data_IF_956155822575
#
_entry.id   IF_956155822575
#
_cell.length_a   1.000
_cell.length_b   1.000
_cell.length_c   1.000
_cell.angle_alpha   90.00
_cell.angle_beta   90.00
_cell.angle_gamma   90.00
#
_symmetry.space_group_name_H-M   'P 1'
#
loop_
_entity.id
_entity.type
_entity.pdbx_description
1 polymer ?
#
# COMPACT_ATOMS: atom_id res chain seq x y z
N UNK A 1 22.02 10.58 -18.63
CA UNK A 1 20.86 11.53 -17.64
C UNK A 1 19.11 10.68 -18.08
N UNK A 2 19.51 9.61 -17.17
CA UNK A 2 18.36 8.30 -17.58
C UNK A 2 17.03 8.26 -17.51
N UNK A 3 16.43 8.04 -19.22
CA UNK A 3 14.88 7.90 -18.83
C UNK A 3 14.04 7.45 -17.44
N UNK A 4 13.38 8.32 -17.58
CA UNK A 4 11.83 8.80 -17.07
C UNK A 4 10.75 8.89 -17.77
N UNK A 5 11.02 8.85 -19.31
CA UNK A 5 9.88 10.14 -19.84
C UNK A 5 9.21 8.45 -20.65
N UNK A 6 9.89 7.34 -21.07
CA UNK A 6 9.45 5.92 -21.70
C UNK A 6 8.00 5.52 -20.80
N UNK A 7 8.16 5.14 -19.63
CA UNK A 7 7.21 4.94 -18.41
C UNK A 7 5.80 5.28 -18.55
N UNK A 8 5.41 7.07 -19.02
CA UNK A 8 4.67 7.48 -18.74
C UNK A 8 3.41 7.70 -19.77
N UNK A 9 3.62 6.83 -20.96
CA UNK A 9 3.35 6.91 -21.56
C UNK A 9 2.00 5.57 -22.17
N UNK A 10 2.04 4.76 -21.63
CA UNK A 10 1.21 3.46 -21.13
C UNK A 10 -0.01 3.65 -20.12
N UNK A 11 0.57 4.71 -19.02
CA UNK A 11 -0.62 4.23 -17.77
C UNK A 11 -1.28 5.40 -18.25
N UNK A 12 -2.91 5.16 -18.12
CA UNK A 12 -4.20 5.96 -18.41
C UNK A 12 -3.89 6.49 -16.94
N UNK A 13 -3.51 6.45 -15.93
CA UNK A 13 -3.41 7.32 -14.38
C UNK A 13 -2.43 8.44 -15.13
N UNK A 14 -2.81 9.66 -13.92
CA UNK A 14 -1.87 11.05 -14.32
C UNK A 14 -1.00 10.50 -12.69
N UNK A 15 -0.17 11.35 -12.85
CA UNK A 15 1.01 11.52 -11.77
C UNK A 15 0.47 11.78 -10.40
N UNK A 16 -0.55 12.95 -10.82
CA UNK A 16 -1.57 13.61 -9.50
C UNK A 16 -2.36 12.51 -8.95
N UNK A 17 -3.15 11.81 -10.34
CA UNK A 17 -3.91 10.92 -9.43
C UNK A 17 -3.33 9.70 -8.52
N UNK A 18 -1.69 9.61 -8.98
CA UNK A 18 -1.04 8.41 -8.44
C UNK A 18 -0.49 9.20 -7.42
N UNK A 19 -0.33 10.13 -6.82
CA UNK A 19 0.15 10.84 -6.03
C UNK A 19 -0.73 11.15 -4.49
N UNK A 20 -2.00 11.78 -5.01
CA UNK A 20 -3.30 11.39 -4.11
C UNK A 20 -3.58 9.96 -3.43
N UNK A 21 -3.76 8.57 -4.60
CA UNK A 21 -3.43 7.70 -4.41
C UNK A 21 -2.54 7.69 -2.99
N UNK A 22 -1.29 7.89 -3.46
CA UNK A 22 -0.15 7.52 -2.61
C UNK A 22 -0.40 8.17 -1.04
N UNK A 23 -1.35 9.15 -0.99
CA UNK A 23 -1.29 10.09 0.35
C UNK A 23 -2.80 9.67 1.00
N UNK A 24 -3.83 8.32 0.23
CA UNK A 24 -4.79 8.18 0.90
C UNK A 24 -4.83 7.14 2.25
N UNK A 25 -5.37 7.35 3.29
CA UNK A 25 -5.87 6.41 4.61
C UNK A 25 -5.76 5.37 3.72
N UNK A 26 -5.68 3.95 4.77
CA UNK A 26 -6.10 2.41 4.05
C UNK A 26 -7.35 2.12 3.81
N UNK A 27 -8.29 2.67 4.89
CA UNK A 27 -9.64 2.53 4.97
C UNK A 27 -10.32 3.46 3.63
N UNK A 28 -9.72 4.40 3.29
CA UNK A 28 -10.07 5.35 2.12
C UNK A 28 -10.01 4.17 0.37
N UNK A 29 -8.57 3.90 0.76
CA UNK A 29 -7.92 3.45 -0.40
C UNK A 29 -8.72 1.67 -0.47
N UNK A 30 -9.34 1.29 0.40
CA UNK A 30 -10.04 -0.09 0.24
C UNK A 30 -11.06 0.19 -0.05
N UNK A 31 -11.81 1.27 0.61
CA UNK A 31 -13.34 1.42 -0.17
C UNK A 31 -13.14 1.85 -1.56
N UNK A 32 -12.26 2.54 -2.43
CA UNK A 32 -12.25 3.13 -3.40
C UNK A 32 -11.84 1.68 -4.40
N UNK A 33 -11.10 1.02 -3.74
CA UNK A 33 -10.42 -0.27 -3.89
C UNK A 33 -11.56 -1.31 -4.69
N UNK A 34 -12.22 -1.40 -3.75
CA UNK A 34 -13.57 -2.07 -3.48
C UNK A 34 -14.62 -1.49 -4.82
N UNK A 35 -14.74 -0.37 -4.69
CA UNK A 35 -15.71 0.12 -5.62
C UNK A 35 -15.11 -0.27 -7.62
N UNK A 36 -13.86 0.20 -7.69
CA UNK A 36 -12.60 -0.45 -8.73
C UNK A 36 -13.17 -1.83 -9.20
N UNK A 37 -12.97 -2.46 -8.30
CA UNK A 37 -13.07 -4.10 -8.54
C UNK A 37 -15.13 -4.15 -8.98
N UNK A 38 -15.78 -3.40 -8.10
CA UNK A 38 -17.03 -3.32 -8.42
C UNK A 38 -17.32 -3.17 -9.96
N UNK A 39 -16.95 -2.39 -10.43
CA UNK A 39 -17.36 -1.79 -11.64
C UNK A 39 -16.81 -2.42 -12.74
N UNK A 40 -15.93 -2.98 -12.53
CA UNK A 40 -14.70 -4.16 -13.46
C UNK A 40 -15.87 -5.33 -13.74
N UNK A 41 -16.55 -5.87 -12.73
CA UNK A 41 -17.23 -6.63 -12.29
C UNK A 41 -18.78 -6.15 -12.88
N UNK A 42 -19.29 -5.25 -12.62
CA UNK A 42 -20.63 -4.69 -13.22
C UNK A 42 -20.62 -4.92 -14.75
N UNK A 43 -19.42 -4.96 -15.68
CA UNK A 43 -19.23 -5.01 -17.01
C UNK A 43 -19.69 -3.52 -17.45
N UNK A 44 -20.14 -3.30 -18.81
CA UNK A 44 -20.25 -2.07 -19.17
C UNK A 44 -19.73 -1.16 -19.48
N UNK A 45 -18.43 -1.23 -19.13
CA UNK A 45 -17.27 -0.17 -19.27
C UNK A 45 -16.66 -1.04 -21.28
N UNK A 46 -16.59 -0.13 -21.55
CA UNK A 46 -15.49 -0.41 -23.11
C UNK A 46 -13.99 -0.99 -22.84
N UNK A 47 -13.35 -0.82 -23.46
CA UNK A 47 -11.88 -1.83 -23.42
C UNK A 47 -10.84 -0.59 -22.61
N UNK A 48 -10.32 0.75 -23.06
CA UNK A 48 -9.77 1.81 -22.59
C UNK A 48 -10.36 2.35 -21.12
N UNK A 49 -11.93 1.82 -21.00
CA UNK A 49 -12.26 2.27 -19.27
C UNK A 49 -12.01 0.88 -18.67
N UNK A 50 -11.96 0.01 -18.65
CA UNK A 50 -11.42 -1.37 -17.98
C UNK A 50 -9.90 -1.39 -17.77
N UNK A 51 -9.41 -0.47 -18.63
CA UNK A 51 -8.03 -0.92 -18.33
C UNK A 51 -7.63 0.34 -17.34
N UNK A 52 -8.33 1.34 -17.44
CA UNK A 52 -7.94 2.53 -16.57
C UNK A 52 -8.39 2.02 -15.42
N UNK A 53 -9.80 1.42 -15.36
CA UNK A 53 -10.39 0.97 -14.08
C UNK A 53 -9.07 -0.13 -13.48
N UNK A 54 -8.80 -0.97 -13.52
CA UNK A 54 -8.03 -1.77 -13.86
C UNK A 54 -6.61 -1.20 -12.90
N UNK A 55 -6.11 -0.31 -13.62
CA UNK A 55 -4.76 0.47 -13.31
C UNK A 55 -5.28 1.19 -11.94
N UNK A 56 -6.10 1.95 -11.83
CA UNK A 56 -6.55 2.68 -10.32
C UNK A 56 -6.46 1.79 -9.37
N UNK A 57 -7.79 0.40 -9.83
CA UNK A 57 -7.28 -0.60 -9.03
C UNK A 57 -6.00 -1.51 -8.18
N UNK A 58 -5.30 -1.75 -9.36
CA UNK A 58 -3.73 -1.58 -8.93
C UNK A 58 -2.92 -0.80 -8.04
N UNK A 59 -3.12 0.73 -8.17
CA UNK A 59 -2.74 1.47 -7.10
C UNK A 59 -3.02 1.83 -6.09
N UNK A 60 -4.75 1.35 -6.21
CA UNK A 60 -5.18 1.24 -4.72
C UNK A 60 -4.99 -0.08 -3.49
N UNK A 61 -5.27 -1.11 -4.23
CA UNK A 61 -4.19 -1.76 -3.78
C UNK A 61 -2.73 -2.18 -3.12
N UNK A 62 -2.10 -1.53 -4.02
CA UNK A 62 -0.59 -0.94 -3.87
C UNK A 62 -0.45 -0.25 -2.60
N UNK A 63 -1.62 0.92 -2.32
CA UNK A 63 -1.32 1.57 -1.51
C UNK A 63 -1.97 0.92 0.02
N UNK A 64 -2.75 0.22 -0.11
CA UNK A 64 -3.27 -0.38 1.01
C UNK A 64 -2.49 -1.56 1.03
N UNK A 65 -1.96 -2.43 0.52
CA UNK A 65 -0.93 -3.31 1.43
C UNK A 65 0.24 -2.59 1.73
N UNK A 66 0.82 -1.50 1.24
CA UNK A 66 2.28 -0.36 1.86
C UNK A 66 1.52 -0.42 2.94
N UNK A 67 0.51 0.21 3.78
CA UNK A 67 0.38 0.72 4.96
C UNK A 67 -0.20 -0.40 5.70
N UNK A 68 -0.68 -1.81 5.21
CA UNK A 68 -0.09 -2.65 6.45
C UNK A 68 0.68 -3.53 6.43
N UNK A 69 1.59 -3.55 5.21
CA UNK A 69 3.55 -3.41 5.64
C UNK A 69 3.92 -2.75 6.42
N UNK A 70 3.83 -1.59 6.41
CA UNK A 70 4.17 -0.31 7.70
C UNK A 70 3.51 -0.99 9.12
N UNK A 71 2.26 -1.38 9.20
CA UNK A 71 1.93 -1.34 10.04
C UNK A 71 2.53 -2.82 10.87
N UNK A 72 2.85 -3.71 10.16
CA UNK A 72 3.07 -4.88 10.34
C UNK A 72 4.56 -4.75 11.10
N UNK A 73 5.19 -4.22 10.32
CA UNK A 73 6.86 -3.61 10.64
C UNK A 73 6.71 -3.14 11.63
N UNK A 74 6.36 -2.37 11.60
CA UNK A 74 6.03 -1.18 13.53
C UNK A 74 6.21 -2.12 14.87
N UNK A 75 4.56 -3.06 14.59
CA UNK A 75 4.68 -4.22 15.47
C UNK A 75 5.93 -4.86 15.84
N UNK A 76 6.28 -5.60 14.79
CA UNK A 76 7.59 -6.21 14.75
C UNK A 76 8.50 -5.41 15.17
N UNK A 77 9.04 -4.83 14.83
CA UNK A 77 10.11 -3.76 15.89
C UNK A 77 9.91 -3.52 17.16
N UNK A 78 8.24 -3.54 17.62
CA UNK A 78 7.99 -3.26 19.00
C UNK A 78 8.42 -4.32 19.62
N UNK A 79 8.02 -5.82 19.00
CA UNK A 79 8.11 -6.77 20.24
C UNK A 79 9.30 -7.20 19.90
N UNK A 80 10.35 -6.89 19.27
CA UNK A 80 11.91 -6.96 19.01
C UNK A 80 12.50 -5.93 20.50
N UNK A 81 12.20 -4.81 21.01
CA UNK A 81 12.28 -4.21 21.51
C UNK A 81 11.88 -4.70 23.24
N UNK A 82 10.35 -5.21 23.08
CA UNK A 82 10.15 -5.77 24.41
C UNK A 82 11.19 -7.03 24.78
N UNK A 83 11.48 -8.34 23.45
CA UNK A 83 12.03 -9.33 23.85
C UNK A 83 13.86 -8.67 24.18
N UNK A 84 14.21 -7.74 23.73
CA UNK A 84 15.59 -7.58 24.32
C UNK A 84 15.42 -6.36 25.89
N UNK A 85 14.10 -5.62 26.01
CA UNK A 85 14.18 -5.45 27.52
C UNK A 85 13.84 -6.51 28.72
N UNK A 86 13.74 -7.52 28.19
CA UNK A 86 13.51 -8.33 29.17
C UNK A 86 14.49 -9.72 29.36
N UNK A 87 15.67 -9.61 28.52
CA UNK A 87 16.75 -10.50 28.60
C UNK A 87 17.95 -9.48 29.10
N UNK A 88 17.71 -8.26 29.23
CA UNK A 88 18.82 -7.24 29.80
C UNK A 88 17.92 -7.39 31.17
N UNK A 89 16.42 -7.41 31.77
CA UNK A 89 16.49 -7.37 32.69
C UNK A 89 16.48 -8.80 33.79
N UNK A 90 16.44 -9.71 32.79
CA UNK A 90 16.64 -11.28 33.44
C UNK A 90 18.18 -11.35 33.51
N UNK A 91 19.36 -10.74 32.89
CA UNK A 91 20.84 -10.86 33.13
C UNK A 91 20.89 -10.01 34.52
N UNK A 92 20.14 -8.69 35.04
CA UNK A 92 20.63 -8.11 35.95
C UNK A 92 20.36 -8.79 37.37
N UNK A 93 18.85 -9.18 36.55
CA UNK A 93 18.65 -10.43 38.44
C UNK A 93 18.90 -11.75 38.69
N UNK A 94 20.14 -11.77 37.86
CA UNK A 94 21.20 -13.46 38.24
C UNK A 94 22.51 -12.71 39.02
N UNK A 95 22.56 -11.18 39.03
CA UNK A 95 23.87 -10.76 39.68
C UNK A 95 23.76 -10.17 40.88
N UNK A 96 22.47 -10.72 41.47
CA UNK A 96 22.11 -10.03 43.12
C UNK A 96 22.41 -11.31 43.73
#
# INVERSE_FOLDING_TARGET
MTDKTTATITSSLTDEERKAIAQMPYEEARDQLIQAVQALEAGGLNLDQSMRQWELGEALAKRAQSLLNEVKAKLDAAQAEQATSADTAGTQSNLD
#
